data_IF_289410603372
#
_entry.id   IF_289410603372
#
_cell.length_a   1.000
_cell.length_b   1.000
_cell.length_c   1.000
_cell.angle_alpha   90.00
_cell.angle_beta   90.00
_cell.angle_gamma   90.00
#
_symmetry.space_group_name_H-M   'P 1'
#
loop_
_entity.id
_entity.type
_entity.pdbx_description
1 polymer ?
#
# COMPACT_ATOMS: atom_id res chain seq x y z
N UNK A 1 2.55 -9.20 22.31
CA UNK A 1 1.19 -10.04 21.34
C UNK A 1 -0.20 -8.44 21.81
N UNK A 2 0.11 -7.27 22.26
CA UNK A 2 -0.75 -6.45 22.45
C UNK A 2 -0.40 -5.30 21.47
N UNK A 3 0.65 -4.76 21.10
CA UNK A 3 1.00 -3.90 19.84
C UNK A 3 0.83 -4.77 18.65
N UNK A 4 0.82 -6.19 18.07
CA UNK A 4 0.54 -6.68 16.54
C UNK A 4 -0.83 -6.47 16.58
N UNK A 5 -1.96 -6.59 17.51
CA UNK A 5 -3.28 -6.27 17.29
C UNK A 5 -3.49 -5.15 16.87
N UNK A 6 -2.86 -4.19 17.85
CA UNK A 6 -3.77 -2.54 17.43
C UNK A 6 -2.91 -2.44 16.09
N UNK A 7 -1.80 -2.71 15.58
CA UNK A 7 -1.41 -2.55 14.28
C UNK A 7 -2.26 -3.08 13.00
N UNK A 8 -2.97 -4.65 13.17
CA UNK A 8 -3.88 -5.10 12.59
C UNK A 8 -5.39 -4.27 12.80
N UNK A 9 -5.46 -3.88 13.39
CA UNK A 9 -6.90 -3.28 13.65
C UNK A 9 -6.77 -1.76 12.85
N UNK A 10 -5.34 -1.54 13.14
CA UNK A 10 -4.93 0.35 12.48
C UNK A 10 -5.29 0.01 11.01
N UNK A 11 -4.62 -1.10 10.55
CA UNK A 11 -4.83 -1.84 9.07
C UNK A 11 -6.20 -1.84 8.44
N UNK A 12 -7.40 -2.71 8.64
CA UNK A 12 -8.62 -2.91 8.75
C UNK A 12 -8.98 -1.79 8.67
N UNK A 13 -9.34 -0.50 9.87
CA UNK A 13 -10.09 0.82 9.65
C UNK A 13 -9.21 1.91 8.60
N UNK A 14 -8.27 1.43 8.20
CA UNK A 14 -7.88 2.59 7.11
C UNK A 14 -8.21 1.41 5.90
N UNK A 15 -8.34 0.35 5.11
CA UNK A 15 -8.98 -0.18 4.16
C UNK A 15 -10.07 0.33 3.98
N UNK A 16 -10.79 0.95 4.09
CA UNK A 16 -12.03 1.38 2.91
C UNK A 16 -12.19 2.57 2.90
N UNK A 17 -10.60 3.87 4.18
CA UNK A 17 -10.44 5.26 3.76
C UNK A 17 -9.12 5.19 2.65
N UNK A 18 -8.47 4.17 1.98
CA UNK A 18 -7.77 4.64 1.44
C UNK A 18 -8.65 4.71 -0.46
N UNK A 19 -7.98 5.77 -1.14
CA UNK A 19 -8.39 6.26 -2.44
C UNK A 19 -8.43 4.76 -3.08
N UNK A 20 -9.01 4.29 -3.70
CA UNK A 20 -9.04 2.88 -4.71
C UNK A 20 -7.99 3.19 -5.79
N UNK A 21 -7.76 4.47 -6.37
CA UNK A 21 -6.99 4.72 -7.38
C UNK A 21 -5.35 4.21 -6.94
N UNK A 22 -5.01 4.35 -5.28
CA UNK A 22 -3.62 4.60 -5.25
C UNK A 22 -3.78 2.81 -4.40
N UNK A 23 -4.40 2.03 -4.32
CA UNK A 23 -4.81 0.62 -4.22
C UNK A 23 -3.81 -0.06 -4.93
N UNK A 24 -3.01 -1.04 -3.94
CA UNK A 24 -2.25 -2.53 -4.92
C UNK A 24 -3.56 -3.53 -5.25
N UNK A 25 -3.52 -3.34 -6.51
CA UNK A 25 -4.27 -4.52 -7.48
C UNK A 25 -3.89 -6.21 -7.48
N UNK A 26 -4.63 -7.30 -7.26
CA UNK A 26 -3.89 -8.37 -7.62
C UNK A 26 -3.49 -8.34 -9.01
N UNK A 27 -3.50 -7.22 -9.94
CA UNK A 27 -2.52 -7.41 -11.12
C UNK A 27 -0.93 -7.26 -10.68
N UNK A 28 -0.90 -5.69 -10.07
CA UNK A 28 0.28 -6.17 -9.59
C UNK A 28 0.86 -6.69 -8.71
N UNK A 29 -0.07 -7.54 -7.63
CA UNK A 29 0.75 -8.61 -6.68
C UNK A 29 1.24 -9.68 -8.18
N UNK A 30 0.57 -9.70 -9.44
CA UNK A 30 0.97 -10.90 -10.08
C UNK A 30 2.27 -10.80 -10.86
N UNK A 31 2.07 -9.45 -11.18
CA UNK A 31 3.65 -8.76 -11.98
C UNK A 31 4.80 -8.88 -10.76
N UNK A 32 4.76 -8.83 -9.53
CA UNK A 32 6.03 -8.95 -8.51
C UNK A 32 5.80 -10.45 -8.40
N UNK A 33 4.95 -11.30 -7.99
CA UNK A 33 5.06 -13.11 -8.45
C UNK A 33 5.84 -13.40 -9.29
N UNK A 34 5.68 -13.09 -10.29
CA UNK A 34 6.87 -13.29 -11.23
C UNK A 34 7.92 -12.46 -11.22
N UNK A 35 8.36 -11.85 -10.67
CA UNK A 35 9.76 -10.81 -10.86
C UNK A 35 10.74 -11.72 -9.29
N UNK A 36 10.08 -12.07 -8.32
CA UNK A 36 10.68 -11.99 -6.99
C UNK A 36 10.60 -13.44 -6.58
N UNK A 37 11.68 -14.19 -6.60
CA UNK A 37 11.83 -15.59 -6.47
C UNK A 37 11.69 -15.77 -5.08
N UNK A 38 11.95 -14.68 -3.82
CA UNK A 38 12.17 -15.22 -2.07
C UNK A 38 10.85 -14.07 -1.80
N UNK A 39 9.77 -14.97 -0.97
CA UNK A 39 8.84 -14.27 -0.31
C UNK A 39 9.14 -12.86 0.39
N UNK A 40 10.03 -12.95 1.05
CA UNK A 40 10.68 -11.78 1.69
C UNK A 40 11.00 -10.69 0.78
N UNK A 41 11.51 -11.13 -0.32
CA UNK A 41 11.71 -9.83 -1.00
C UNK A 41 10.38 -9.05 -1.85
N UNK A 42 9.55 -10.50 -1.96
CA UNK A 42 7.87 -10.18 -2.87
C UNK A 42 7.37 -9.58 -1.60
N UNK A 43 7.28 -9.40 -0.33
CA UNK A 43 6.96 -8.88 0.63
C UNK A 43 7.40 -7.20 0.88
N UNK A 44 8.62 -7.21 0.49
CA UNK A 44 9.23 -5.84 0.86
C UNK A 44 8.79 -5.09 -0.51
N UNK A 45 8.84 -5.95 -1.46
CA UNK A 45 8.82 -4.88 -3.14
C UNK A 45 7.13 -4.20 -2.72
N UNK A 46 6.20 -5.08 -2.30
CA UNK A 46 5.03 -4.93 -2.36
C UNK A 46 4.10 -3.90 -1.36
N UNK A 47 5.55 -3.62 0.03
CA UNK A 47 5.27 -2.91 0.72
C UNK A 47 5.92 -1.02 0.22
N UNK A 48 7.11 -1.52 -0.68
CA UNK A 48 7.38 -0.17 -1.46
C UNK A 48 6.76 0.13 -2.03
N UNK A 49 5.71 -0.64 -2.86
CA UNK A 49 4.64 -0.06 -3.85
C UNK A 49 4.16 0.61 -3.46
N UNK A 50 2.96 -0.09 -2.60
CA UNK A 50 2.23 0.85 -1.42
C UNK A 50 2.80 1.92 -1.13
N UNK A 51 3.73 2.07 -0.37
CA UNK A 51 4.47 3.36 -0.12
C UNK A 51 4.27 4.65 -1.06
N UNK A 52 5.30 3.81 -2.29
CA UNK A 52 4.92 4.88 -3.19
C UNK A 52 3.35 5.31 -3.71
N UNK A 53 2.66 4.62 -4.05
CA UNK A 53 0.72 5.23 -4.28
C UNK A 53 0.39 6.14 -3.32
N UNK A 54 0.62 5.68 -1.76
CA UNK A 54 0.65 6.68 -1.22
C UNK A 54 0.93 8.26 -1.15
N UNK A 55 2.09 8.42 -1.43
CA UNK A 55 3.19 9.23 -1.63
C UNK A 55 2.76 9.95 -2.79
N UNK A 56 1.89 9.08 -3.94
CA UNK A 56 1.58 9.98 -4.77
C UNK A 56 0.06 10.33 -4.85
N UNK A 57 -0.53 9.63 -4.11
CA UNK A 57 -2.24 9.93 -3.62
C UNK A 57 -2.08 11.48 -2.48
N UNK A 58 -1.16 11.84 -1.57
CA UNK A 58 -0.54 13.05 -1.11
C UNK A 58 0.09 13.72 -1.99
N UNK A 59 0.68 13.34 -2.83
CA UNK A 59 0.99 14.88 -3.70
C UNK A 59 -0.43 15.52 -4.72
N UNK A 60 -0.84 14.48 -4.67
CA UNK A 60 -2.10 14.81 -5.56
C UNK A 60 -2.96 15.87 -4.61
N UNK A 61 -3.15 15.08 -3.49
CA UNK A 61 -4.28 15.81 -2.94
C UNK A 61 -4.00 17.16 -2.29
N UNK A 62 -2.40 17.78 -2.48
CA UNK A 62 -1.59 18.65 -1.84
C UNK A 62 -1.75 19.81 -3.45
N UNK A 63 -1.61 19.03 -4.33
CA UNK A 63 -2.05 19.96 -5.91
C UNK A 63 -3.72 20.37 -5.65
N UNK A 64 -4.53 19.15 -5.43
CA UNK A 64 -5.77 19.29 -5.38
C UNK A 64 -6.51 20.52 -4.59
N UNK A 65 -5.42 20.77 -3.47
CA UNK A 65 -6.04 21.26 -2.13
C UNK A 65 -5.14 22.49 -2.10
N UNK A 66 -4.18 23.31 -2.85
CA UNK A 66 -3.90 24.39 -3.62
C UNK A 66 -4.35 25.62 -4.27
N UNK A 67 -5.57 24.84 -4.91
CA UNK A 67 -6.23 25.78 -5.64
C UNK A 67 -7.61 25.80 -4.91
#
# INVERSE_FOLDING_TARGET
MSRLKNVVKLSEDMRDKMNTRYVLTCGNMFDLIGHYENIFELVAAAFRLGYCQGAKAERKRAKEGAE
#
